data_IF_922797048422
#
_entry.id   IF_922797048422
#
_cell.length_a   1.000
_cell.length_b   1.000
_cell.length_c   1.000
_cell.angle_alpha   90.00
_cell.angle_beta   90.00
_cell.angle_gamma   90.00
#
_symmetry.space_group_name_H-M   'P 1'
#
loop_
_entity.id
_entity.type
_entity.pdbx_description
1 polymer ?
#
# COMPACT_ATOMS: atom_id res chain seq x y z
N UNK A 1 28.26 -16.33 22.37
CA UNK A 1 27.91 -16.00 21.17
C UNK A 1 27.65 -14.13 21.34
N UNK A 2 28.31 -13.26 20.75
CA UNK A 2 29.12 -11.69 21.14
C UNK A 2 27.30 -10.79 21.13
N UNK A 3 26.85 -10.17 21.80
CA UNK A 3 25.71 -9.22 21.71
C UNK A 3 26.13 -7.92 20.53
N UNK A 4 26.04 -7.80 19.72
CA UNK A 4 25.97 -6.69 18.63
C UNK A 4 25.67 -5.73 19.11
N UNK A 5 26.42 -5.39 19.87
CA UNK A 5 26.13 -3.90 20.61
C UNK A 5 25.92 -2.59 19.14
N UNK A 6 25.13 -1.61 19.81
CA UNK A 6 24.81 -0.56 19.24
C UNK A 6 26.53 0.25 18.96
N UNK A 7 26.67 0.61 17.26
CA UNK A 7 28.28 1.33 17.41
C UNK A 7 28.04 2.52 18.35
N UNK A 8 29.91 2.30 19.05
CA UNK A 8 29.97 3.40 19.72
C UNK A 8 30.12 5.12 19.46
N UNK A 9 30.33 5.86 20.05
CA UNK A 9 30.45 7.09 19.68
C UNK A 9 31.69 7.45 19.06
N UNK A 10 32.84 6.88 19.44
CA UNK A 10 34.10 7.29 18.84
C UNK A 10 34.25 6.09 17.22
N UNK A 11 33.50 5.53 17.03
CA UNK A 11 33.51 5.21 16.20
C UNK A 11 32.30 5.43 14.50
N UNK A 12 31.21 6.09 15.15
CA UNK A 12 30.19 7.25 14.66
C UNK A 12 31.41 8.26 14.04
N UNK A 13 31.98 9.13 15.23
CA UNK A 13 32.93 10.01 14.78
C UNK A 13 33.97 10.07 13.37
N UNK A 14 34.21 8.97 13.18
CA UNK A 14 35.10 8.45 11.96
C UNK A 14 34.51 8.33 10.90
N UNK A 15 33.39 7.76 11.15
CA UNK A 15 32.53 7.60 9.38
C UNK A 15 31.78 8.81 9.67
N UNK A 16 31.34 9.52 10.50
CA UNK A 16 30.54 11.15 10.31
C UNK A 16 31.62 12.09 9.65
N UNK A 17 32.33 12.16 9.80
CA UNK A 17 33.52 12.84 8.55
C UNK A 17 33.18 12.33 6.76
N UNK A 18 32.85 11.51 6.51
CA UNK A 18 32.54 10.96 5.12
C UNK A 18 31.53 11.14 5.03
N UNK A 19 29.70 10.76 6.03
CA UNK A 19 28.53 10.84 5.43
C UNK A 19 28.06 12.09 6.18
N UNK A 20 28.57 13.41 6.61
CA UNK A 20 27.83 14.65 6.89
C UNK A 20 28.45 15.72 5.79
N UNK A 21 28.64 15.46 4.24
CA UNK A 21 28.51 16.32 3.51
C UNK A 21 27.61 15.54 2.48
N UNK A 22 26.88 14.65 2.45
CA UNK A 22 25.63 14.10 1.86
C UNK A 22 24.35 14.61 2.23
N UNK A 23 24.20 14.79 3.85
CA UNK A 23 22.91 15.45 4.46
C UNK A 23 22.34 17.00 4.67
N UNK A 24 23.01 17.87 4.03
CA UNK A 24 23.06 19.47 4.13
C UNK A 24 22.83 20.01 2.85
N UNK A 25 23.03 19.31 1.51
CA UNK A 25 22.35 19.54 0.61
C UNK A 25 20.90 19.79 -0.03
N UNK A 26 20.45 21.45 -0.41
CA UNK A 26 19.37 21.29 -0.54
C UNK A 26 18.60 20.24 -1.25
N UNK A 27 17.58 19.12 -1.17
CA UNK A 27 17.20 18.11 -1.90
C UNK A 27 17.37 18.80 -3.44
N UNK A 28 18.09 18.13 -4.12
CA UNK A 28 18.55 18.58 -5.62
C UNK A 28 17.02 19.16 -6.01
N UNK A 29 16.28 20.22 -7.29
CA UNK A 29 14.99 20.18 -7.28
C UNK A 29 14.85 18.96 -8.27
N UNK A 30 14.28 17.89 -8.03
CA UNK A 30 14.18 16.45 -8.91
C UNK A 30 13.90 17.42 -10.56
N UNK A 31 14.02 16.85 -11.11
CA UNK A 31 14.33 17.20 -12.29
C UNK A 31 12.33 17.02 -12.68
N UNK A 32 12.49 18.13 -13.27
CA UNK A 32 10.64 18.10 -13.13
C UNK A 32 10.13 17.49 -13.84
N UNK A 33 8.74 17.16 -13.04
CA UNK A 33 8.13 15.54 -13.84
C UNK A 33 7.58 16.21 -15.66
N UNK A 34 7.43 14.82 -16.19
CA UNK A 34 7.99 14.93 -17.51
C UNK A 34 5.77 15.02 -17.90
N UNK A 35 5.34 15.52 -19.15
CA UNK A 35 4.15 15.36 -19.34
C UNK A 35 2.90 16.28 -18.62
N UNK A 36 3.46 17.63 -17.34
CA UNK A 36 2.47 17.54 -16.85
C UNK A 36 1.72 18.50 -17.25
N UNK A 37 0.60 18.65 -17.09
CA UNK A 37 -1.02 19.48 -17.59
C UNK A 37 -1.10 20.90 -17.43
N UNK A 38 -0.25 21.72 -17.77
CA UNK A 38 -0.61 23.13 -17.63
C UNK A 38 -1.41 24.12 -18.20
N UNK A 39 -1.55 25.59 -17.95
CA UNK A 39 -2.01 26.30 -18.91
C UNK A 39 -4.10 26.20 -18.41
N UNK A 40 -4.00 25.79 -16.95
CA UNK A 40 -5.49 25.93 -16.73
C UNK A 40 -6.44 24.97 -17.65
N UNK A 41 -5.50 23.91 -17.94
CA UNK A 41 -6.75 22.94 -18.80
C UNK A 41 -7.30 21.52 -17.95
N UNK A 42 -8.21 21.16 -18.12
CA UNK A 42 -8.45 19.85 -17.43
C UNK A 42 -7.53 18.57 -17.98
N UNK A 43 -7.41 18.16 -16.74
CA UNK A 43 -6.40 16.63 -17.23
C UNK A 43 -7.75 15.65 -18.03
N UNK A 44 -7.18 15.03 -18.85
CA UNK A 44 -7.91 13.68 -19.96
C UNK A 44 -7.88 12.09 -18.99
N UNK A 45 -8.25 12.00 -17.83
CA UNK A 45 -8.09 10.67 -17.34
C UNK A 45 -8.79 9.82 -18.25
N UNK A 46 -8.66 8.92 -17.63
CA UNK A 46 -9.07 7.31 -18.30
C UNK A 46 -9.08 6.27 -17.45
N UNK A 47 -10.21 5.68 -16.82
CA UNK A 47 -10.53 4.84 -15.54
C UNK A 47 -10.11 3.15 -16.01
N UNK A 48 -9.59 2.93 -15.45
CA UNK A 48 -9.53 1.32 -15.43
C UNK A 48 -9.91 0.90 -14.56
N UNK A 49 -11.01 -0.49 -14.51
CA UNK A 49 -11.61 -0.29 -13.03
C UNK A 49 -12.70 0.07 -12.75
N UNK A 50 -14.06 -0.35 -13.29
CA UNK A 50 -15.28 0.71 -12.75
C UNK A 50 -16.10 0.35 -11.59
N UNK A 51 -15.94 -0.75 -11.28
CA UNK A 51 -16.81 -1.34 -10.52
C UNK A 51 -16.20 -0.95 -8.56
N UNK A 52 -17.14 -0.68 -7.13
CA UNK A 52 -16.67 -0.69 -6.36
C UNK A 52 -15.75 0.78 -6.25
N UNK A 53 -14.43 -0.17 -5.42
CA UNK A 53 -13.17 1.59 -5.51
C UNK A 53 -13.13 2.27 -7.07
N UNK A 54 -13.13 1.21 -8.07
CA UNK A 54 -13.10 1.94 -9.23
C UNK A 54 -13.55 2.57 -9.83
N UNK A 55 -15.33 2.89 -9.69
CA UNK A 55 -16.22 4.04 -9.33
C UNK A 55 -15.60 5.26 -8.15
N UNK A 56 -15.69 5.30 -7.23
CA UNK A 56 -15.61 6.15 -6.85
C UNK A 56 -14.23 6.85 -7.00
N UNK A 57 -13.21 6.51 -7.11
CA UNK A 57 -11.92 6.66 -8.15
C UNK A 57 -12.10 8.00 -9.48
N UNK A 58 -13.07 6.94 -10.00
CA UNK A 58 -13.60 7.69 -11.51
C UNK A 58 -14.09 9.24 -11.16
N UNK A 59 -14.97 9.06 -10.06
CA UNK A 59 -15.89 10.03 -9.18
C UNK A 59 -14.69 11.22 -8.72
N UNK A 60 -14.19 10.63 -8.02
CA UNK A 60 -13.54 11.17 -7.19
C UNK A 60 -12.79 12.52 -8.26
N UNK A 61 -12.25 12.28 -9.42
CA UNK A 61 -11.79 13.07 -10.37
C UNK A 61 -12.76 13.75 -11.58
N UNK A 62 -13.85 13.59 -10.68
CA UNK A 62 -15.65 14.71 -11.63
C UNK A 62 -14.80 16.14 -12.24
N UNK A 63 -13.63 16.91 -11.28
CA UNK A 63 -13.60 18.13 -11.98
C UNK A 63 -12.63 17.78 -12.94
N UNK A 64 -11.78 16.51 -13.45
CA UNK A 64 -11.37 16.52 -14.30
C UNK A 64 -12.09 16.28 -15.66
N UNK A 65 -11.46 15.43 -16.63
CA UNK A 65 -12.27 15.48 -18.05
C UNK A 65 -11.95 13.89 -18.25
N UNK A 66 -13.35 12.81 -17.70
CA UNK A 66 -12.93 11.84 -18.07
C UNK A 66 -13.47 11.07 -19.47
N UNK A 67 -11.78 11.14 -20.13
CA UNK A 67 -12.35 10.56 -21.81
C UNK A 67 -12.34 9.06 -22.02
N UNK A 68 -11.87 8.26 -21.33
CA UNK A 68 -12.09 7.02 -21.63
C UNK A 68 -12.55 6.26 -20.26
N UNK A 69 -13.26 4.65 -20.24
CA UNK A 69 -14.00 4.31 -19.74
C UNK A 69 -13.88 2.60 -19.85
N UNK A 70 -12.52 1.57 -18.67
CA UNK A 70 -11.97 0.56 -19.14
C UNK A 70 -12.53 -0.61 -17.91
N UNK A 71 -13.56 -1.37 -18.86
CA UNK A 71 -14.03 -2.66 -17.38
C UNK A 71 -14.29 -3.86 -18.40
N UNK A 72 -13.64 -5.46 -18.27
CA UNK A 72 -13.72 -6.04 -18.91
C UNK A 72 -15.20 -6.63 -18.45
N UNK A 73 -15.82 -5.96 -17.17
CA UNK A 73 -17.37 -6.30 -16.79
C UNK A 73 -18.22 -4.94 -17.24
N UNK A 74 -18.75 -4.84 -18.37
CA UNK A 74 -19.57 -4.18 -18.82
C UNK A 74 -20.41 -3.49 -18.31
N UNK A 75 -21.40 -4.82 -17.04
CA UNK A 75 -22.17 -4.53 -16.29
C UNK A 75 -22.17 -3.70 -14.89
N UNK A 76 -20.39 -3.73 -14.64
CA UNK A 76 -20.09 -3.01 -13.57
C UNK A 76 -19.81 -1.65 -13.77
N UNK A 77 -19.45 -0.92 -15.08
CA UNK A 77 -19.28 0.05 -15.68
C UNK A 77 -20.12 0.97 -15.89
N UNK A 78 -21.65 0.03 -15.77
CA UNK A 78 -23.04 1.05 -16.06
C UNK A 78 -23.32 2.04 -15.88
N UNK A 79 -23.09 2.53 -14.42
CA UNK A 79 -22.95 3.93 -14.23
C UNK A 79 -22.24 4.54 -14.89
N UNK A 80 -21.08 4.94 -14.33
CA UNK A 80 -20.34 5.47 -15.27
C UNK A 80 -20.26 5.97 -16.55
N UNK A 81 -20.61 4.86 -17.57
CA UNK A 81 -21.03 4.82 -19.20
C UNK A 81 -22.33 5.72 -18.77
N UNK A 82 -23.20 5.95 -18.27
CA UNK A 82 -24.76 6.58 -18.07
C UNK A 82 -24.08 7.97 -17.67
N UNK A 83 -23.07 8.13 -16.72
CA UNK A 83 -22.79 9.74 -16.10
C UNK A 83 -21.58 10.10 -17.22
N UNK A 84 -20.85 9.89 -18.34
CA UNK A 84 -20.04 10.04 -18.86
C UNK A 84 -20.27 9.33 -20.13
N UNK A 85 -21.41 9.66 -20.92
CA UNK A 85 -21.77 9.45 -22.34
C UNK A 85 -20.49 9.57 -23.54
N UNK A 86 -20.11 10.28 -23.34
CA UNK A 86 -19.13 10.96 -24.26
C UNK A 86 -17.70 9.99 -23.95
N UNK A 87 -17.41 9.79 -22.68
CA UNK A 87 -16.16 8.85 -22.57
C UNK A 87 -16.55 7.45 -23.46
N UNK A 88 -14.83 7.55 -24.31
CA UNK A 88 -14.96 6.32 -24.99
C UNK A 88 -14.72 4.52 -24.02
N UNK A 89 -15.30 3.41 -24.28
CA UNK A 89 -15.91 2.69 -23.75
C UNK A 89 -14.85 1.37 -24.51
N UNK A 90 -14.19 1.06 -23.64
CA UNK A 90 -13.26 -0.45 -23.64
C UNK A 90 -13.56 -1.68 -22.72
N UNK A 91 -13.15 -2.47 -23.43
CA UNK A 91 -12.98 -3.61 -22.24
C UNK A 91 -11.24 -4.61 -22.06
N UNK A 92 -10.45 -3.61 -22.77
CA UNK A 92 -9.33 -4.03 -22.82
C UNK A 92 -8.51 -2.71 -22.42
N UNK A 93 -7.50 -2.49 -21.35
CA UNK A 93 -7.12 -1.31 -21.62
C UNK A 93 -5.61 -1.44 -22.09
N UNK A 94 -5.29 -2.21 -22.63
CA UNK A 94 -4.06 -2.36 -23.87
C UNK A 94 -4.64 -1.55 -25.04
N UNK A 95 -5.49 -2.07 -25.15
CA UNK A 95 -6.17 -1.79 -26.68
C UNK A 95 -6.92 -0.07 -26.37
N UNK A 96 -6.92 0.75 -25.17
CA UNK A 96 -6.96 1.82 -24.65
C UNK A 96 -6.29 2.52 -24.91
N UNK A 97 -5.12 2.18 -24.42
CA UNK A 97 -3.98 2.74 -24.01
C UNK A 97 -3.51 2.69 -25.72
N UNK A 98 -3.41 2.08 -26.17
CA UNK A 98 -2.92 1.95 -28.06
C UNK A 98 -3.49 3.17 -28.92
N UNK A 99 -4.86 3.05 -28.51
CA UNK A 99 -5.85 3.65 -29.35
C UNK A 99 -6.33 5.17 -28.85
N UNK A 100 -5.91 5.95 -27.82
CA UNK A 100 -6.32 6.91 -26.97
C UNK A 100 -5.19 7.61 -26.70
N UNK A 101 -3.49 6.93 -26.90
CA UNK A 101 -2.49 7.15 -26.39
C UNK A 101 -2.47 8.74 -26.14
N UNK A 102 -2.37 9.48 -26.98
CA UNK A 102 -2.31 11.05 -26.94
C UNK A 102 -3.50 11.65 -26.32
N UNK A 103 -4.57 11.36 -26.23
CA UNK A 103 -5.73 11.86 -25.82
C UNK A 103 -5.99 11.73 -24.03
N UNK A 104 -5.23 11.13 -23.60
CA UNK A 104 -4.79 10.39 -21.88
C UNK A 104 -4.00 11.15 -21.70
N UNK A 105 -4.07 12.25 -20.61
CA UNK A 105 -2.82 12.25 -19.77
C UNK A 105 -2.49 11.60 -18.77
N UNK A 106 -3.72 11.23 -17.80
CA UNK A 106 -3.70 10.44 -16.66
C UNK A 106 -4.37 9.37 -16.41
N UNK A 107 -4.19 8.07 -15.94
CA UNK A 107 -5.04 7.08 -15.39
C UNK A 107 -5.48 6.53 -13.91
N UNK A 108 -6.60 6.33 -13.82
CA UNK A 108 -7.02 5.76 -12.51
C UNK A 108 -6.73 3.92 -12.60
N UNK A 109 -6.44 3.03 -11.71
CA UNK A 109 -6.64 1.70 -11.73
C UNK A 109 -7.12 1.23 -10.43
N UNK A 110 -8.06 0.55 -10.34
CA UNK A 110 -9.22 0.08 -9.57
C UNK A 110 -9.51 -1.34 -9.52
N UNK A 111 -8.53 -2.40 -10.27
CA UNK A 111 -8.78 -3.66 -11.23
C UNK A 111 -8.31 -4.54 -9.64
N UNK A 112 -8.30 -6.00 -9.92
CA UNK A 112 -7.78 -6.63 -8.41
C UNK A 112 -6.32 -6.54 -8.63
N UNK A 113 -5.96 -7.14 -7.59
CA UNK A 113 -4.39 -7.01 -6.93
C UNK A 113 -3.34 -7.27 -8.29
N UNK A 114 -3.65 -8.64 -8.82
CA UNK A 114 -2.90 -9.88 -10.10
C UNK A 114 -2.38 -8.22 -11.34
N UNK A 115 -3.13 -7.38 -11.17
CA UNK A 115 -3.79 -6.44 -12.74
C UNK A 115 -3.34 -5.51 -12.42
N UNK A 116 -2.85 -5.04 -10.91
CA UNK A 116 -2.33 -3.65 -10.92
C UNK A 116 -1.00 -3.22 -11.79
N UNK A 117 -0.16 -4.24 -11.19
CA UNK A 117 1.32 -4.20 -11.62
C UNK A 117 1.05 -3.86 -13.53
N UNK A 118 0.69 -4.88 -14.49
CA UNK A 118 0.86 -4.78 -15.63
C UNK A 118 0.20 -3.20 -16.14
N UNK A 119 -1.00 -3.08 -15.45
CA UNK A 119 -1.63 -1.82 -15.75
C UNK A 119 -0.72 -0.49 -15.91
N UNK A 120 -0.35 -0.47 -14.57
CA UNK A 120 0.30 0.72 -13.63
C UNK A 120 1.96 0.75 -14.56
N UNK A 121 2.76 -0.44 -15.10
CA UNK A 121 3.51 -0.53 -16.01
C UNK A 121 3.51 0.40 -16.96
N UNK A 122 2.61 0.04 -17.87
CA UNK A 122 2.14 0.04 -19.06
C UNK A 122 1.60 1.40 -19.30
N UNK A 123 1.11 2.67 -18.31
CA UNK A 123 0.70 3.70 -18.45
C UNK A 123 2.06 4.47 -17.87
N UNK A 124 2.58 4.16 -16.92
CA UNK A 124 4.06 5.10 -16.60
C UNK A 124 4.83 5.17 -18.01
N UNK A 125 5.18 3.84 -18.62
CA UNK A 125 5.81 3.69 -20.09
C UNK A 125 5.31 4.89 -20.95
N UNK A 126 4.12 4.51 -21.27
CA UNK A 126 3.50 5.60 -22.15
C UNK A 126 3.57 7.05 -21.52
N UNK A 127 4.13 7.84 -19.99
CA UNK A 127 4.21 8.71 -19.77
C UNK A 127 3.33 8.84 -19.47
N UNK A 128 2.77 8.28 -18.54
CA UNK A 128 1.08 8.75 -18.36
C UNK A 128 0.95 8.88 -16.37
N UNK A 129 0.36 9.99 -16.17
CA UNK A 129 0.17 9.95 -14.75
C UNK A 129 -0.63 8.97 -14.18
N UNK A 130 0.17 8.37 -12.81
CA UNK A 130 -0.93 7.34 -12.24
C UNK A 130 -1.26 7.27 -10.96
N UNK A 131 -3.21 6.78 -11.17
CA UNK A 131 -3.28 6.99 -9.34
C UNK A 131 -4.01 5.14 -9.29
N UNK A 132 -3.45 4.88 -8.37
CA UNK A 132 -3.20 3.12 -8.75
C UNK A 132 -3.78 2.45 -7.14
N UNK A 133 -4.79 1.45 -6.90
CA UNK A 133 -5.00 1.33 -5.89
C UNK A 133 -4.07 0.11 -5.28
N UNK A 134 -4.63 0.28 -3.99
CA UNK A 134 -3.41 -0.45 -2.86
C UNK A 134 -4.60 -1.77 -3.10
N UNK A 135 -3.31 -3.19 -2.68
CA UNK A 135 -1.55 -3.00 -2.29
C UNK A 135 -1.25 -2.46 -3.77
N UNK A 136 -0.21 -1.66 -4.19
CA UNK A 136 0.23 -1.42 -5.67
C UNK A 136 0.63 -2.33 -6.52
N UNK A 137 1.35 -3.70 -5.59
CA UNK A 137 1.73 -4.73 -6.88
C UNK A 137 0.98 -6.17 -6.08
N UNK A 138 0.89 -7.29 -6.76
CA UNK A 138 0.75 -8.27 -6.02
C UNK A 138 2.03 -9.30 -5.42
N UNK A 139 3.05 -8.83 -5.90
CA UNK A 139 4.33 -9.38 -5.64
C UNK A 139 5.47 -8.24 -5.56
N UNK A 140 6.39 -8.76 -4.66
CA UNK A 140 7.79 -7.60 -3.88
C UNK A 140 8.66 -7.55 -5.23
N UNK A 141 8.75 -8.19 -6.11
CA UNK A 141 9.20 -7.90 -7.25
C UNK A 141 8.81 -6.94 -8.27
N UNK A 142 7.46 -7.10 -8.25
CA UNK A 142 6.84 -6.07 -8.97
C UNK A 142 6.88 -4.34 -8.90
N UNK A 143 6.89 -4.52 -7.19
CA UNK A 143 6.50 -3.13 -6.33
C UNK A 143 8.32 -2.78 -6.99
N UNK A 144 9.62 -3.09 -7.04
CA UNK A 144 10.85 -2.78 -7.18
C UNK A 144 10.90 -2.65 -8.54
N UNK A 145 10.27 -3.18 -9.80
CA UNK A 145 9.96 -2.84 -10.85
C UNK A 145 9.28 -1.67 -11.26
N UNK A 146 8.22 -1.35 -10.38
CA UNK A 146 7.39 -0.21 -11.03
C UNK A 146 8.08 1.33 -10.10
N UNK A 147 8.95 0.64 -8.99
CA UNK A 147 9.55 1.87 -8.26
C UNK A 147 10.17 2.51 -9.38
N UNK A 148 11.41 1.98 -10.13
CA UNK A 148 12.55 1.77 -11.41
C UNK A 148 11.68 2.08 -12.33
N UNK A 149 10.90 1.90 -12.87
CA UNK A 149 10.15 2.56 -13.96
C UNK A 149 9.62 3.56 -13.75
N UNK A 150 8.72 4.46 -12.51
CA UNK A 150 8.29 5.29 -11.93
C UNK A 150 9.97 6.65 -12.01
N UNK A 151 10.54 6.35 -11.48
CA UNK A 151 11.79 6.99 -10.90
C UNK A 151 12.57 7.44 -12.78
N UNK A 152 12.35 6.29 -13.54
CA UNK A 152 13.09 6.70 -14.67
C UNK A 152 12.10 7.89 -15.65
N UNK A 153 10.44 7.09 -15.54
CA UNK A 153 9.38 7.73 -16.17
C UNK A 153 8.94 9.47 -15.88
N UNK A 154 9.24 9.34 -15.01
CA UNK A 154 9.12 10.86 -14.22
C UNK A 154 8.00 11.61 -14.15
N UNK A 155 7.17 10.56 -14.13
CA UNK A 155 5.37 10.65 -14.32
C UNK A 155 4.96 11.24 -12.50
N UNK A 156 4.16 11.81 -12.41
CA UNK A 156 3.30 11.69 -10.88
C UNK A 156 2.59 10.23 -10.78
N UNK A 157 2.55 9.95 -9.78
CA UNK A 157 2.23 8.76 -9.44
C UNK A 157 1.44 8.79 -7.84
N UNK A 158 0.22 7.95 -7.40
CA UNK A 158 -0.36 7.95 -5.92
C UNK A 158 -0.71 6.21 -5.88
N UNK A 159 -0.46 5.92 -4.57
CA UNK A 159 -0.72 4.67 -4.40
C UNK A 159 -2.31 5.16 -3.77
N UNK A 160 -3.72 4.70 -4.02
CA UNK A 160 -4.75 4.95 -2.98
C UNK A 160 -4.97 4.32 -1.86
N UNK A 161 -4.34 4.51 -1.10
CA UNK A 161 -3.58 4.39 0.56
C UNK A 161 -4.21 5.67 1.33
N UNK A 162 -5.97 5.81 1.26
CA UNK A 162 -6.41 7.09 1.66
C UNK A 162 -5.89 7.77 2.99
N UNK A 163 -5.58 6.67 4.08
CA UNK A 163 -5.34 7.33 5.17
C UNK A 163 -3.85 8.01 5.42
N UNK A 164 -3.20 8.10 4.06
CA UNK A 164 -1.48 8.84 4.13
C UNK A 164 -2.18 10.37 3.79
N UNK A 165 -3.14 10.46 3.08
CA UNK A 165 -3.44 12.45 3.06
C UNK A 165 -4.24 12.25 4.05
N UNK A 166 -4.57 11.90 5.42
CA UNK A 166 -4.75 12.14 6.46
C UNK A 166 -4.21 13.09 7.61
N UNK A 167 -4.94 13.89 8.76
CA UNK A 167 -4.52 15.10 9.85
C UNK A 167 -3.70 13.68 10.30
N UNK A 168 -4.25 12.97 10.92
CA UNK A 168 -4.14 12.13 12.03
C UNK A 168 -2.45 10.95 11.35
N UNK A 169 -2.39 10.85 10.33
CA UNK A 169 -1.13 10.28 10.15
C UNK A 169 -0.33 11.06 9.75
N UNK A 170 -0.25 12.33 9.27
CA UNK A 170 0.94 13.03 9.67
C UNK A 170 1.48 13.61 11.09
N UNK A 171 -0.10 13.64 12.03
CA UNK A 171 0.30 13.75 13.49
C UNK A 171 0.94 12.88 14.16
N UNK A 172 0.77 11.73 13.90
CA UNK A 172 1.19 10.21 14.16
C UNK A 172 3.00 10.24 14.13
N UNK A 173 3.24 10.74 13.05
CA UNK A 173 4.64 11.04 12.12
C UNK A 173 5.22 12.33 13.36
N UNK A 174 4.66 13.50 13.05
CA UNK A 174 5.03 14.48 14.22
C UNK A 174 5.10 14.03 15.55
N UNK A 175 4.47 13.69 15.87
CA UNK A 175 4.74 13.17 17.31
C UNK A 175 5.64 11.92 17.54
N UNK A 176 5.65 11.36 17.10
CA UNK A 176 7.00 9.93 17.24
C UNK A 176 8.26 10.91 16.89
N UNK A 177 8.13 11.44 16.16
CA UNK A 177 9.70 12.38 15.44
C UNK A 177 9.89 13.24 16.75
N UNK A 178 9.01 14.32 17.52
CA UNK A 178 8.93 14.95 18.34
C UNK A 178 9.39 14.12 19.77
N UNK A 179 9.37 12.66 19.58
CA UNK A 179 9.34 12.16 20.92
C UNK A 179 8.26 11.84 21.72
N UNK A 180 7.33 12.51 21.77
CA UNK A 180 6.11 12.44 22.72
C UNK A 180 6.00 10.83 23.24
N UNK A 181 5.88 9.78 23.04
CA UNK A 181 6.36 8.56 23.35
C UNK A 181 7.93 7.93 23.90
N UNK A 182 8.33 8.55 23.45
CA UNK A 182 9.78 7.97 23.63
C UNK A 182 10.15 7.44 22.67
N UNK A 183 11.14 6.37 22.31
CA UNK A 183 11.63 5.41 22.06
C UNK A 183 10.82 4.41 21.59
N UNK A 184 9.82 4.06 20.34
CA UNK A 184 8.68 3.37 20.27
C UNK A 184 9.70 1.62 19.73
N UNK A 185 9.30 0.46 20.41
CA UNK A 185 9.75 -0.63 20.59
C UNK A 185 8.93 -1.80 20.08
N UNK A 186 8.00 -1.58 20.30
CA UNK A 186 6.44 -2.65 19.16
C UNK A 186 5.32 -1.59 18.83
N UNK A 187 4.87 -2.12 17.79
CA UNK A 187 3.75 -1.52 16.70
C UNK A 187 2.86 -2.88 16.98
N UNK A 188 1.38 -3.07 17.64
CA UNK A 188 0.60 -3.86 16.71
C UNK A 188 -0.14 -3.63 15.64
N UNK A 189 -0.87 -4.18 15.22
CA UNK A 189 -1.96 -3.62 14.18
C UNK A 189 -2.63 -4.29 13.84
N UNK A 190 -4.32 -4.34 13.89
CA UNK A 190 -5.10 -5.87 13.39
C UNK A 190 -6.08 -5.46 12.63
N UNK A 191 -6.90 -5.88 12.19
CA UNK A 191 -8.13 -5.50 11.61
C UNK A 191 -9.03 -7.25 11.36
N UNK A 192 -10.16 -6.92 11.16
CA UNK A 192 -11.32 -8.06 11.27
C UNK A 192 -11.48 -8.42 9.92
N UNK A 193 -10.49 -8.08 8.98
CA UNK A 193 -10.67 -9.19 7.66
C UNK A 193 -10.01 -10.18 7.49
N UNK A 194 -10.13 -11.20 7.17
CA UNK A 194 -11.08 -11.31 6.29
C UNK A 194 -12.50 -11.30 6.09
N UNK A 195 -12.98 -10.29 5.08
CA UNK A 195 -14.77 -10.41 5.29
C UNK A 195 -15.14 -11.33 3.84
N UNK A 196 -14.29 -12.18 3.38
CA UNK A 196 -14.65 -12.99 1.93
C UNK A 196 -13.77 -14.02 2.39
N UNK A 197 -14.55 -15.41 2.05
CA UNK A 197 -13.76 -16.92 2.06
C UNK A 197 -12.09 -16.64 2.12
N UNK A 198 -11.63 -17.34 2.86
CA UNK A 198 -9.82 -17.23 2.80
C UNK A 198 -10.09 -18.93 3.92
N UNK A 199 -8.62 -19.80 3.69
CA UNK A 199 -8.75 -21.05 3.85
C UNK A 199 -9.44 -21.62 3.56
N UNK A 200 -9.80 -21.66 2.14
CA UNK A 200 -10.52 -22.43 1.47
C UNK A 200 -10.25 -23.07 0.17
N UNK A 201 -11.06 -24.08 -0.67
CA UNK A 201 -10.60 -25.17 -1.70
C UNK A 201 -10.89 -23.95 -3.13
N UNK A 202 -10.53 -23.85 -4.10
CA UNK A 202 -11.11 -23.01 -5.13
C UNK A 202 -12.27 -23.55 -5.68
N UNK A 203 -13.38 -22.47 -5.02
CA UNK A 203 -14.63 -22.89 -5.50
C UNK A 203 -15.06 -23.15 -7.06
N UNK A 204 -16.18 -24.13 -7.24
CA UNK A 204 -16.63 -25.08 -8.61
C UNK A 204 -16.85 -23.96 -9.20
N UNK A 205 -16.64 -24.18 -10.75
CA UNK A 205 -16.51 -23.65 -11.68
C UNK A 205 -18.19 -23.44 -12.58
N UNK A 206 -18.42 -22.09 -13.16
CA UNK A 206 -19.98 -21.66 -13.39
C UNK A 206 -19.26 -20.95 -15.01
N UNK A 207 -20.74 -20.88 -15.39
CA UNK A 207 -20.46 -20.36 -17.10
C UNK A 207 -20.31 -18.95 -16.99
N UNK A 208 -19.22 -18.60 -17.71
CA UNK A 208 -19.49 -17.10 -17.52
C UNK A 208 -19.87 -16.13 -17.73
N UNK A 209 -20.90 -15.06 -17.17
CA UNK A 209 -22.01 -13.97 -17.40
C UNK A 209 -21.39 -13.23 -19.08
N UNK A 210 -22.26 -13.00 -19.69
CA UNK A 210 -22.01 -12.22 -21.03
C UNK A 210 -22.05 -11.03 -20.96
N UNK A 211 -21.97 -10.30 -19.72
CA UNK A 211 -21.13 -9.31 -19.59
C UNK A 211 -19.69 -9.26 -19.26
N UNK A 212 -19.31 -10.33 -18.82
CA UNK A 212 -17.72 -10.62 -18.35
C UNK A 212 -16.77 -11.15 -19.84
N UNK A 213 -15.23 -10.37 -20.02
CA UNK A 213 -14.59 -10.78 -20.61
C UNK A 213 -13.65 -11.65 -19.52
N UNK A 214 -13.73 -12.74 -19.39
CA UNK A 214 -12.93 -13.39 -18.35
C UNK A 214 -11.37 -14.09 -18.39
N UNK A 215 -10.94 -13.95 -20.13
CA UNK A 215 -10.12 -13.53 -20.45
C UNK A 215 -9.13 -12.83 -19.66
N UNK A 216 -9.74 -11.34 -20.03
CA UNK A 216 -9.22 -10.09 -20.18
C UNK A 216 -8.99 -10.15 -18.68
N UNK A 217 -9.93 -10.74 -17.68
CA UNK A 217 -10.23 -10.53 -15.92
C UNK A 217 -8.88 -11.14 -15.61
N UNK A 218 -8.65 -12.56 -15.74
CA UNK A 218 -7.81 -13.19 -15.76
C UNK A 218 -5.77 -12.34 -16.30
N UNK A 219 -6.84 -11.93 -16.66
CA UNK A 219 -4.99 -11.11 -17.61
C UNK A 219 -3.97 -12.04 -17.09
N UNK A 220 -2.79 -11.76 -16.40
CA UNK A 220 -1.79 -12.39 -16.32
C UNK A 220 -1.80 -13.39 -15.42
N UNK A 221 -2.97 -13.65 -14.47
CA UNK A 221 -2.83 -14.65 -13.91
C UNK A 221 -2.85 -16.16 -14.28
N UNK A 222 -2.77 -17.46 -13.77
CA UNK A 222 -2.63 -18.57 -14.64
C UNK A 222 -4.26 -18.98 -14.95
N UNK A 223 -4.60 -19.51 -15.99
CA UNK A 223 -5.61 -19.98 -16.17
C UNK A 223 -6.76 -20.95 -15.15
N UNK A 224 -7.51 -20.32 -15.19
CA UNK A 224 -8.55 -21.31 -13.70
C UNK A 224 -9.79 -20.89 -14.74
N UNK A 225 -10.86 -22.03 -14.43
CA UNK A 225 -12.66 -21.49 -14.60
C UNK A 225 -12.98 -20.15 -14.12
N UNK A 226 -14.07 -19.79 -14.48
CA UNK A 226 -14.77 -18.96 -14.09
C UNK A 226 -15.24 -19.51 -12.49
N UNK A 227 -15.45 -18.62 -11.86
CA UNK A 227 -16.59 -18.93 -10.80
C UNK A 227 -17.27 -17.56 -9.92
N UNK A 228 -18.76 -17.42 -9.84
CA UNK A 228 -18.76 -16.32 -8.86
C UNK A 228 -18.72 -16.48 -7.77
N UNK A 229 -17.75 -17.54 -6.96
CA UNK A 229 -17.26 -17.46 -5.73
C UNK A 229 -15.57 -17.06 -5.87
N UNK A 230 -15.26 -16.52 -6.56
CA UNK A 230 -14.13 -15.94 -7.15
C UNK A 230 -14.47 -14.28 -7.45
N UNK A 231 -15.00 -14.26 -8.60
CA UNK A 231 -15.03 -12.77 -9.05
C UNK A 231 -16.36 -12.17 -8.98
N UNK A 232 -16.81 -11.30 -8.50
CA UNK A 232 -16.13 -9.85 -8.73
C UNK A 232 -15.57 -9.48 -7.15
N UNK A 233 -15.68 -10.10 -6.15
CA UNK A 233 -15.13 -9.59 -5.12
C UNK A 233 -14.74 -10.32 -3.96
N UNK A 234 -14.71 -11.76 -4.20
CA UNK A 234 -14.06 -12.42 -3.18
C UNK A 234 -11.92 -13.34 -3.45
N UNK A 235 -12.02 -13.03 -5.21
CA UNK A 235 -10.65 -13.04 -6.08
C UNK A 235 -9.58 -12.26 -4.69
N UNK A 236 -10.34 -11.21 -3.36
CA UNK A 236 -9.05 -11.20 -2.49
C UNK A 236 -7.83 -12.35 -1.26
N UNK A 237 -8.71 -13.55 -1.51
CA UNK A 237 -8.83 -14.69 -0.72
C UNK A 237 -7.68 -15.60 -1.56
N UNK A 238 -7.88 -15.32 -2.75
CA UNK A 238 -6.98 -16.48 -3.62
C UNK A 238 -5.80 -16.34 -4.11
N UNK A 239 -4.67 -16.51 -3.76
CA UNK A 239 -2.90 -16.21 -4.18
C UNK A 239 -2.95 -16.02 -6.06
N UNK A 240 -3.93 -16.11 -6.81
CA UNK A 240 -3.70 -16.28 -8.07
C UNK A 240 -4.01 -14.70 -8.27
N UNK A 241 -4.66 -14.08 -7.37
CA UNK A 241 -5.86 -12.76 -7.66
C UNK A 241 -5.16 -11.32 -6.60
N UNK A 242 -5.57 -12.17 -5.60
CA UNK A 242 -5.36 -10.99 -4.59
C UNK A 242 -3.79 -11.57 -3.31
N UNK A 243 -4.10 -10.52 -2.30
CA UNK A 243 -2.66 -10.79 -1.50
C UNK A 243 -3.48 -11.09 -0.16
N UNK A 244 -4.93 -11.66 0.00
CA UNK A 244 -5.05 -11.99 1.59
C UNK A 244 -5.39 -10.93 2.24
N UNK A 245 -6.44 -11.09 3.54
CA UNK A 245 -6.46 -10.35 4.56
C UNK A 245 -5.31 -8.89 4.66
N UNK A 246 -4.35 -9.62 5.05
CA UNK A 246 -2.61 -8.39 4.57
C UNK A 246 -2.75 -7.68 4.07
N UNK A 247 -2.39 -8.29 2.76
CA UNK A 247 -2.77 -7.74 1.74
C UNK A 247 -3.70 -6.26 1.14
N UNK A 248 -4.75 -6.50 1.46
CA UNK A 248 -5.51 -5.80 1.40
C UNK A 248 -5.63 -4.32 2.44
N UNK A 249 -5.09 -4.98 3.95
CA UNK A 249 -5.51 -3.92 4.84
C UNK A 249 -3.86 -3.55 5.57
N UNK A 250 -2.78 -4.06 5.12
CA UNK A 250 -1.49 -3.62 5.55
C UNK A 250 -1.26 -2.42 5.02
N UNK A 251 -1.53 -2.20 3.99
CA UNK A 251 -0.90 -0.73 3.43
C UNK A 251 -1.83 0.70 4.23
N UNK A 252 -3.16 0.16 4.52
CA UNK A 252 -3.73 0.92 5.22
C UNK A 252 -3.41 1.35 6.97
N UNK A 253 -3.58 -0.06 7.34
CA UNK A 253 -2.79 0.32 8.83
C UNK A 253 -1.68 0.52 9.17
N UNK A 254 -1.34 -0.18 8.27
CA UNK A 254 0.44 0.14 9.00
C UNK A 254 1.17 1.29 8.11
N UNK A 255 0.52 2.07 7.60
CA UNK A 255 1.21 3.25 6.97
C UNK A 255 1.77 4.14 7.76
N UNK A 256 1.20 4.60 8.66
CA UNK A 256 1.47 5.48 9.66
C UNK A 256 2.75 4.97 10.08
N UNK A 257 2.88 3.54 10.36
CA UNK A 257 4.13 3.02 11.42
C UNK A 257 5.22 2.99 10.36
N UNK A 258 4.77 2.46 9.35
CA UNK A 258 5.98 2.63 8.12
C UNK A 258 6.87 3.99 8.28
N UNK A 259 6.03 4.76 7.85
CA UNK A 259 6.61 6.21 7.51
C UNK A 259 6.87 6.96 8.86
N UNK A 260 6.51 6.82 10.22
CA UNK A 260 6.85 7.82 11.13
C UNK A 260 8.24 6.54 12.02
N UNK A 261 8.66 5.77 11.81
CA UNK A 261 9.70 4.27 12.27
C UNK A 261 10.49 3.75 11.24
N UNK A 262 10.32 4.79 9.70
CA UNK A 262 10.94 4.42 8.61
C UNK A 262 11.81 2.49 8.85
N UNK A 263 10.56 2.09 8.32
CA UNK A 263 10.39 0.23 8.31
C UNK A 263 10.75 0.24 6.90
N UNK A 264 11.85 0.59 6.48
CA UNK A 264 12.74 0.23 5.09
C UNK A 264 13.83 -0.72 5.38
N UNK A 265 14.13 -1.82 4.49
CA UNK A 265 15.48 -2.61 4.64
C UNK A 265 15.08 -4.17 4.99
N UNK A 266 16.21 -4.32 5.66
CA UNK A 266 16.24 -5.98 6.25
C UNK A 266 15.26 -6.07 7.61
N UNK A 267 14.45 -7.37 7.04
CA UNK A 267 13.68 -7.64 8.60
C UNK A 267 13.96 -9.49 8.79
N UNK A 268 13.73 -9.72 9.70
CA UNK A 268 13.41 -10.89 10.22
C UNK A 268 12.25 -11.24 10.37
N UNK A 269 10.99 -12.13 9.88
CA UNK A 269 9.75 -12.26 10.06
C UNK A 269 9.43 -13.63 10.28
N UNK A 270 8.48 -13.80 11.08
CA UNK A 270 7.87 -15.22 11.52
C UNK A 270 6.01 -15.55 11.02
N UNK A 271 5.52 -16.00 10.88
CA UNK A 271 4.15 -15.93 10.41
C UNK A 271 3.52 -17.17 11.50
N UNK A 272 2.26 -17.15 11.78
CA UNK A 272 1.54 -18.05 12.90
C UNK A 272 0.47 -17.79 11.94
N UNK A 273 -0.51 -18.95 10.70
CA UNK A 273 -1.45 -19.17 10.78
C UNK A 273 -2.76 -20.07 11.07
N UNK A 274 -3.87 -19.60 10.71
CA UNK A 274 -5.07 -20.53 11.35
C UNK A 274 -5.53 -20.99 9.56
N UNK A 275 -6.18 -22.44 9.33
CA UNK A 275 -6.89 -22.72 8.23
C UNK A 275 -6.02 -23.58 6.94
N UNK A 276 -6.30 -24.23 6.30
CA UNK A 276 -5.30 -24.63 5.49
C UNK A 276 -4.36 -23.81 4.43
N UNK A 277 -3.03 -24.15 5.40
CA UNK A 277 -1.69 -23.65 4.67
C UNK A 277 -1.91 -24.06 3.02
N UNK A 278 -2.29 -23.58 2.16
CA UNK A 278 -2.65 -23.72 0.46
C UNK A 278 -1.62 -22.98 -0.18
N UNK A 279 -1.46 -23.41 -1.65
CA UNK A 279 -1.38 -22.59 -2.66
C UNK A 279 -2.41 -21.92 -3.40
N UNK A 280 -3.92 -22.28 -2.45
CA UNK A 280 -4.66 -21.92 -3.36
C UNK A 280 -5.17 -20.34 -2.12
N UNK A 281 -5.55 -20.53 -1.48
CA UNK A 281 -6.10 -19.24 -0.93
C UNK A 281 -5.44 -19.00 0.36
N UNK A 282 -5.21 -17.32 1.06
CA UNK A 282 -4.67 -17.12 1.90
C UNK A 282 -5.43 -17.90 3.24
N UNK A 283 -4.67 -17.90 4.47
CA UNK A 283 -5.50 -18.47 5.48
C UNK A 283 -6.39 -17.60 5.90
N UNK A 284 -7.25 -18.48 6.87
CA UNK A 284 -8.30 -17.83 7.38
C UNK A 284 -8.13 -16.86 8.52
N UNK A 285 -6.91 -16.97 9.08
CA UNK A 285 -6.25 -15.88 10.01
C UNK A 285 -4.66 -16.11 10.59
N UNK A 286 -4.57 -14.99 10.63
CA UNK A 286 -2.82 -14.76 10.79
C UNK A 286 -2.31 -13.89 11.62
N UNK A 287 -1.27 -14.38 12.27
CA UNK A 287 -0.36 -13.29 13.24
C UNK A 287 0.49 -13.64 12.52
N UNK A 288 1.55 -12.02 11.96
CA UNK A 288 2.62 -11.99 11.28
C UNK A 288 3.55 -11.03 12.32
N UNK A 289 4.67 -11.61 12.77
CA UNK A 289 5.82 -10.12 13.33
C UNK A 289 7.04 -10.33 12.66
N UNK A 290 7.09 -9.01 12.44
CA UNK A 290 8.57 -8.36 11.59
C UNK A 290 9.20 -7.88 12.79
N UNK A 291 10.55 -8.46 12.93
CA UNK A 291 11.44 -7.74 13.65
C UNK A 291 12.35 -6.89 12.83
N UNK A 292 12.34 -5.55 13.30
CA UNK A 292 13.38 -4.73 12.17
C UNK A 292 14.50 -4.44 13.01
N UNK A 293 15.99 -4.65 12.58
CA UNK A 293 16.72 -4.32 13.55
C UNK A 293 17.31 -2.98 13.61
N UNK A 294 18.22 -1.99 13.91
CA UNK A 294 18.70 -1.07 14.00
C UNK A 294 18.84 -0.41 12.45
N UNK A 295 17.98 0.83 12.34
CA UNK A 295 18.21 1.45 10.75
C UNK A 295 18.50 3.24 11.15
N UNK A 296 19.82 3.38 10.86
CA UNK A 296 20.60 4.75 11.26
C UNK A 296 20.04 4.98 12.83
N UNK A 297 19.22 5.63 13.18
CA UNK A 297 19.16 6.41 14.32
C UNK A 297 18.30 5.76 14.82
N UNK A 298 17.41 4.84 14.38
CA UNK A 298 15.63 4.17 14.87
C UNK A 298 16.79 3.18 15.49
N UNK A 299 15.77 2.67 16.56
CA UNK A 299 15.97 1.79 17.63
C UNK A 299 15.24 0.52 16.78
N UNK A 300 15.68 -1.10 16.97
CA UNK A 300 14.96 -2.21 16.84
C UNK A 300 13.93 -2.04 16.97
N UNK A 301 12.90 -2.22 16.37
CA UNK A 301 11.01 -2.14 16.42
C UNK A 301 10.57 -3.50 16.24
N UNK A 302 9.86 -4.35 16.75
CA UNK A 302 8.77 -5.28 16.32
C UNK A 302 7.70 -4.84 16.08
N UNK A 303 6.72 -5.32 15.03
CA UNK A 303 5.58 -4.91 14.20
C UNK A 303 5.22 -6.58 14.58
N UNK A 304 3.91 -6.09 15.26
CA UNK A 304 2.88 -7.57 14.87
C UNK A 304 1.58 -7.19 14.61
N UNK A 305 1.45 -7.94 13.04
CA UNK A 305 -0.08 -8.33 12.61
C UNK A 305 -0.87 -8.65 12.89
N UNK A 306 -2.52 -8.90 13.25
CA UNK A 306 -3.38 -9.58 13.28
C UNK A 306 -4.62 -9.45 12.60
N UNK A 307 -4.93 -10.83 11.82
CA UNK A 307 -6.41 -11.01 11.29
C UNK A 307 -6.57 -12.03 11.50
N UNK A 308 -8.17 -11.78 10.94
CA UNK A 308 -9.33 -12.33 10.92
C UNK A 308 -9.64 -12.14 12.58
N UNK A 309 -9.94 -13.59 13.42
CA UNK A 309 -10.27 -13.71 14.88
C UNK A 309 -9.04 -13.03 15.53
N UNK A 310 -8.03 -12.92 14.94
CA UNK A 310 -6.75 -12.63 15.84
C UNK A 310 -6.83 -11.04 16.43
N UNK A 311 -6.54 -11.10 17.32
CA UNK A 311 -6.31 -9.43 18.24
C UNK A 311 -5.33 -9.13 18.82
N UNK A 312 -4.41 -8.15 19.20
CA UNK A 312 -3.42 -7.74 20.20
C UNK A 312 -3.92 -7.54 21.44
N UNK A 313 -2.99 -8.29 22.37
CA UNK A 313 -4.02 -7.92 24.08
C UNK A 313 -3.90 -5.96 24.04
N UNK A 314 -5.25 -6.11 24.61
CA UNK A 314 -5.81 -4.64 24.74
C UNK A 314 -4.60 -3.62 25.45
N UNK A 315 -3.83 -2.51 25.19
CA UNK A 315 -3.51 -1.54 26.16
C UNK A 315 -4.05 -1.40 27.46
N UNK A 316 -2.94 -2.25 28.82
CA UNK A 316 -3.74 -1.71 29.95
C UNK A 316 -4.14 -0.37 30.18
N UNK A 317 -3.89 0.78 29.29
CA UNK A 317 -3.82 1.96 29.14
C UNK A 317 -5.42 2.53 28.58
N UNK A 318 -5.64 1.81 27.95
CA UNK A 318 -7.30 1.97 27.60
C UNK A 318 -8.13 1.69 28.61
N UNK A 319 -7.51 1.27 30.10
CA UNK A 319 -8.72 1.39 30.91
C UNK A 319 -9.66 -0.36 31.17
N UNK A 320 -9.53 -0.49 32.31
CA UNK A 320 -10.15 -2.04 32.58
C UNK A 320 -11.27 -2.16 31.67
N UNK A 321 -11.64 -3.63 31.10
CA UNK A 321 -13.02 -3.75 30.35
C UNK A 321 -12.94 -2.94 28.88
N UNK A 322 -12.14 -2.13 28.40
CA UNK A 322 -11.96 -1.66 26.94
C UNK A 322 -11.76 -2.82 25.97
N UNK A 323 -12.58 -2.44 24.89
CA UNK A 323 -12.52 -3.21 23.88
C UNK A 323 -12.40 -2.69 22.85
N UNK A 324 -11.16 -3.00 22.62
CA UNK A 324 -10.49 -2.51 20.48
C UNK A 324 -11.70 -2.75 19.46
N UNK A 325 -11.48 -1.83 19.00
CA UNK A 325 -12.45 -1.50 17.33
C UNK A 325 -12.27 -2.89 16.55
N UNK A 326 -12.83 -2.76 15.44
CA UNK A 326 -12.69 -3.52 14.25
C UNK A 326 -11.35 -3.67 13.70
N UNK A 327 -10.76 -2.88 13.83
CA UNK A 327 -9.19 -2.47 13.36
C UNK A 327 -8.63 -0.99 14.05
N UNK A 328 -7.54 -1.08 13.55
CA UNK A 328 -6.45 -0.20 14.03
C UNK A 328 -5.22 -0.28 14.50
N UNK A 329 -4.23 0.58 14.72
CA UNK A 329 -2.70 -0.29 15.01
C UNK A 329 -2.56 0.98 16.89
N UNK A 330 -1.43 0.92 17.40
CA UNK A 330 -0.98 1.12 18.45
C UNK A 330 0.31 0.92 18.93
N UNK A 331 1.46 1.95 18.99
CA UNK A 331 2.69 1.84 19.42
C UNK A 331 3.17 2.59 21.18
N UNK A 332 4.02 1.14 21.00
CA UNK A 332 4.22 0.91 22.46
C UNK A 332 5.87 1.57 22.27
N UNK A 333 5.76 2.70 22.96
CA UNK A 333 7.18 4.03 23.25
C UNK A 333 7.64 3.49 24.90
N UNK A 334 8.66 3.97 25.17
CA UNK A 334 9.22 3.72 26.31
C UNK A 334 8.92 5.00 27.50
N UNK A 335 8.11 5.93 26.96
CA UNK A 335 7.12 7.04 27.87
C UNK A 335 5.53 7.19 27.35
N UNK A 336 5.47 6.36 27.09
CA UNK A 336 3.57 5.81 26.74
C UNK A 336 3.15 5.08 25.38
N UNK A 337 2.01 5.43 25.12
CA UNK A 337 1.49 4.63 24.17
C UNK A 337 0.69 5.48 23.32
N UNK A 338 0.77 5.35 21.98
CA UNK A 338 -0.06 6.50 20.74
C UNK A 338 -0.75 5.08 20.38
N UNK A 339 -2.57 5.68 20.18
CA UNK A 339 -3.29 4.94 19.45
C UNK A 339 -3.98 5.01 18.28
N UNK A 340 -4.36 4.18 17.25
CA UNK A 340 -5.51 4.83 16.20
C UNK A 340 -6.50 3.76 16.77
N UNK A 341 -7.59 4.62 16.45
CA UNK A 341 -8.75 3.33 16.89
C UNK A 341 -9.61 2.53 15.26
N UNK A 342 -8.58 3.01 14.47
CA UNK A 342 -9.25 3.45 12.94
C UNK A 342 -8.54 2.40 12.18
N UNK A 343 -8.32 2.16 10.61
CA UNK A 343 -7.51 1.90 9.70
C UNK A 343 -7.00 2.71 8.89
N UNK A 344 -7.47 3.84 9.08
CA UNK A 344 -6.75 4.92 8.58
C UNK A 344 -5.91 6.36 8.91
N UNK A 345 -5.77 5.82 10.37
CA UNK A 345 -5.11 6.79 10.95
C UNK A 345 -5.28 7.99 10.92
N UNK A 346 -6.88 8.30 11.28
CA UNK A 346 -7.90 9.67 11.27
C UNK A 346 -7.56 10.38 12.62
N UNK A 347 -7.35 9.69 13.31
CA UNK A 347 -6.66 10.59 14.90
C UNK A 347 -6.19 10.08 15.95
N UNK A 348 -5.13 10.18 15.93
CA UNK A 348 -3.94 9.79 16.81
C UNK A 348 -4.36 10.31 18.56
N UNK A 349 -4.29 9.04 19.37
CA UNK A 349 -4.54 9.49 20.85
C UNK A 349 -3.42 9.26 21.22
N UNK A 350 -3.05 9.88 22.47
CA UNK A 350 -1.88 9.30 23.66
C UNK A 350 -2.95 8.49 24.51
N UNK A 351 -2.77 7.50 25.17
CA UNK A 351 -3.31 6.73 26.17
C UNK A 351 -1.71 7.05 27.48
N UNK A 352 -3.25 6.90 28.90
CA UNK A 352 -4.21 7.37 29.10
C UNK A 352 -5.00 8.01 28.57
N UNK A 353 -6.04 8.12 28.68
CA UNK A 353 -7.10 9.23 27.65
C UNK A 353 -6.80 10.58 28.36
N UNK A 354 -6.09 10.53 30.07
CA UNK A 354 -5.86 11.92 31.08
C UNK A 354 -4.30 12.31 30.08
N UNK A 355 -3.87 11.85 29.59
CA UNK A 355 -2.73 12.05 28.79
C UNK A 355 -2.87 12.93 27.71
N UNK A 356 -3.95 12.16 27.01
CA UNK A 356 -4.18 12.78 25.73
C UNK A 356 -5.15 14.30 26.16
N UNK A 357 -5.76 14.14 27.19
CA UNK A 357 -6.71 15.88 27.82
C UNK A 357 -5.62 16.64 28.21
N UNK A 358 -4.49 16.67 28.59
CA UNK A 358 -3.34 17.01 28.90
C UNK A 358 -2.59 17.42 27.92
N UNK A 359 -2.11 16.44 26.87
CA UNK A 359 -1.28 17.30 25.83
C UNK A 359 -1.88 18.54 25.06
N UNK A 360 -1.71 19.62 25.72
CA UNK A 360 -1.77 21.03 24.93
C UNK A 360 -0.81 21.59 24.43
N UNK A 361 0.10 21.43 24.66
CA UNK A 361 1.45 21.79 24.44
C UNK A 361 2.02 20.79 22.92
N UNK A 362 1.34 21.08 21.73
CA UNK A 362 1.82 19.79 20.87
C UNK A 362 2.74 20.26 20.40
N UNK A 363 3.64 19.13 18.96
CA UNK A 363 4.74 19.65 18.82
C UNK A 363 4.02 20.59 17.23
N UNK A 364 4.88 21.34 16.83
CA UNK A 364 4.80 22.24 15.44
C UNK A 364 4.08 21.01 14.68
N UNK A 365 3.27 21.35 13.73
CA UNK A 365 2.84 20.78 12.43
C UNK A 365 3.83 21.01 11.46
N UNK A 366 4.66 20.39 10.92
CA UNK A 366 5.84 20.61 9.80
C UNK A 366 5.24 19.78 8.31
N UNK A 367 4.75 18.38 8.62
CA UNK A 367 4.39 18.09 7.28
C UNK A 367 3.26 19.08 6.60
N UNK A 368 3.47 19.31 5.12
CA UNK A 368 2.43 19.81 4.36
C UNK A 368 0.58 19.15 4.32
N UNK A 369 -0.32 19.94 4.87
CA UNK A 369 -1.75 18.96 5.15
C UNK A 369 -2.02 19.01 3.83
N UNK A 370 -3.44 18.28 3.20
CA UNK A 370 -3.51 17.88 1.82
C UNK A 370 -5.25 18.74 2.07
N UNK A 371 -5.46 19.53 1.43
CA UNK A 371 -7.10 20.06 1.19
C UNK A 371 -7.81 19.18 1.40
N UNK A 372 -9.13 19.20 2.33
CA UNK A 372 -9.98 18.12 2.88
C UNK A 372 -9.50 16.20 2.71
N UNK A 373 -8.14 16.29 3.35
CA UNK A 373 -7.35 15.15 3.44
C UNK A 373 -7.93 14.60 2.23
N UNK A 374 -7.86 15.17 1.34
CA UNK A 374 -8.28 14.14 -0.21
C UNK A 374 -7.14 13.66 -1.40
N UNK A 375 -6.60 12.55 -1.14
CA UNK A 375 -5.71 11.83 -2.05
C UNK A 375 -5.84 12.41 -3.83
N UNK A 376 -6.82 12.42 -3.78
CA UNK A 376 -7.00 12.55 -5.81
C UNK A 376 -6.67 13.93 -5.51
N UNK A 377 -6.99 15.18 -5.18
CA UNK A 377 -6.65 16.09 -4.62
C UNK A 377 -5.86 16.65 -5.26
N UNK A 378 -4.72 15.58 -4.24
CA UNK A 378 -3.42 16.24 -3.95
C UNK A 378 -2.73 15.34 -5.74
N UNK A 379 -2.66 13.88 -6.08
CA UNK A 379 -2.93 13.78 -7.42
C UNK A 379 -2.69 14.65 -8.05
N UNK A 380 -4.04 15.14 -8.55
CA UNK A 380 -4.52 16.07 -9.53
C UNK A 380 -4.03 17.51 -9.44
N UNK A 381 -3.31 17.67 -8.43
CA UNK A 381 -3.07 19.26 -8.17
C UNK A 381 -1.13 18.65 -9.06
N UNK A 382 -0.70 17.66 -8.41
CA UNK A 382 0.62 17.44 -8.81
C UNK A 382 0.90 17.07 -10.27
N UNK A 383 -0.22 16.48 -10.59
CA UNK A 383 -0.51 16.44 -12.22
C UNK A 383 -0.31 17.87 -13.25
N UNK A 384 -0.34 18.59 -11.93
CA UNK A 384 -0.93 20.17 -12.74
C UNK A 384 0.37 20.77 -12.87
N UNK A 385 1.34 20.49 -12.13
CA UNK A 385 2.40 20.99 -11.44
C UNK A 385 1.80 22.08 -9.88
N UNK A 386 1.15 21.71 -9.61
CA UNK A 386 0.72 22.55 -8.62
C UNK A 386 0.97 22.01 -6.72
N UNK A 387 2.24 22.33 -6.44
CA UNK A 387 2.39 21.60 -4.86
C UNK A 387 3.55 20.59 -5.40
N UNK A 388 3.55 19.80 -4.72
CA UNK A 388 4.58 18.78 -4.31
C UNK A 388 4.56 17.64 -4.17
N UNK A 389 4.91 16.50 -4.98
CA UNK A 389 4.86 14.97 -5.18
C UNK A 389 3.47 14.66 -4.33
N UNK A 390 2.66 13.60 -4.33
CA UNK A 390 2.18 13.15 -3.67
C UNK A 390 2.52 12.42 -2.66
N UNK A 391 2.25 12.26 -1.20
CA UNK A 391 2.66 11.26 -0.33
C UNK A 391 2.71 10.13 -0.35
N UNK A 392 1.64 9.26 -0.92
CA UNK A 392 1.93 8.09 -1.44
C UNK A 392 2.32 7.78 -3.08
N UNK A 393 3.35 8.81 -3.08
CA UNK A 393 4.36 8.28 -4.35
C UNK A 393 4.87 6.89 -4.75
N UNK A 394 5.00 6.27 -5.72
CA UNK A 394 5.39 4.84 -5.89
C UNK A 394 7.25 5.14 -5.81
N UNK A 395 7.72 6.36 -5.99
CA UNK A 395 9.45 6.22 -5.53
C UNK A 395 9.85 6.41 -4.19
N UNK A 396 8.96 7.23 -3.56
CA UNK A 396 9.40 7.58 -2.10
C UNK A 396 8.38 6.50 -1.40
N UNK A 397 7.68 6.05 -1.33
CA UNK A 397 6.55 5.87 -0.38
C UNK A 397 5.87 4.29 -0.52
N UNK A 398 5.24 4.30 -1.77
CA UNK A 398 3.83 3.05 -1.95
C UNK A 398 4.71 1.93 -2.18
N UNK A 399 5.68 2.25 -2.99
CA UNK A 399 6.41 0.62 -3.31
C UNK A 399 7.15 0.27 -2.37
N UNK A 400 7.54 0.79 -1.66
CA UNK A 400 8.35 0.22 -0.58
C UNK A 400 7.24 -0.50 0.57
N UNK A 401 6.42 0.01 1.46
CA UNK A 401 5.09 -0.01 2.09
C UNK A 401 4.71 -1.26 1.43
N UNK A 402 4.50 -0.96 0.72
CA UNK A 402 4.01 -2.36 -0.27
C UNK A 402 4.86 -3.51 -0.27
N UNK A 403 6.17 -3.64 -0.42
CA UNK A 403 7.11 -4.74 -0.34
C UNK A 403 6.87 -5.38 1.19
N UNK A 404 6.85 -3.76 1.97
CA UNK A 404 6.63 -4.30 3.80
C UNK A 404 5.88 -5.12 3.73
N UNK A 405 4.50 -4.72 3.11
CA UNK A 405 3.03 -5.82 3.73
C UNK A 405 3.26 -7.04 2.79
N UNK A 406 3.83 -7.10 1.58
CA UNK A 406 4.20 -8.59 1.09
C UNK A 406 5.23 -8.99 1.63
N UNK A 407 6.11 -9.09 2.38
CA UNK A 407 6.59 -10.02 3.11
C UNK A 407 6.23 -10.80 4.18
N UNK A 408 5.14 -10.05 4.87
CA UNK A 408 4.43 -10.95 5.92
C UNK A 408 3.39 -11.78 4.90
N UNK A 409 2.99 -11.57 3.56
CA UNK A 409 2.71 -12.44 2.60
C UNK A 409 3.63 -13.77 2.44
N UNK A 410 5.02 -13.28 2.11
CA UNK A 410 6.31 -14.49 1.90
C UNK A 410 6.26 -15.03 3.00
N UNK A 411 6.67 -14.38 4.54
CA UNK A 411 6.64 -15.29 5.67
C UNK A 411 5.14 -16.28 6.07
N UNK A 412 3.74 -16.02 5.44
CA UNK A 412 2.59 -16.62 5.86
C UNK A 412 2.68 -17.80 4.74
N UNK A 413 3.24 -17.61 3.31
CA UNK A 413 3.64 -18.54 2.43
C UNK A 413 4.99 -19.45 2.52
N UNK A 414 5.44 -18.84 3.25
CA UNK A 414 7.02 -20.09 3.21
C UNK A 414 6.79 -20.63 4.55
N UNK A 415 5.72 -21.00 5.20
CA UNK A 415 5.36 -21.12 6.82
C UNK A 415 6.04 -21.44 7.94
N UNK A 416 7.35 -20.49 7.07
CA UNK A 416 9.03 -20.95 8.30
C UNK A 416 9.18 -19.36 8.78
N UNK A 417 9.83 -18.99 9.85
CA UNK A 417 10.44 -17.90 10.07
C UNK A 417 11.65 -17.09 8.53
N UNK A 418 11.52 -16.14 8.10
CA UNK A 418 12.54 -15.89 6.59
C UNK A 418 13.13 -14.65 7.51
N UNK A 419 14.51 -14.52 7.00
CA UNK A 419 15.69 -13.37 7.22
C UNK A 419 15.74 -12.63 5.72
N UNK A 420 15.03 -11.32 5.93
CA UNK A 420 15.56 -10.59 4.28
C UNK A 420 16.60 -9.67 4.13
N UNK A 421 17.10 -9.85 3.10
CA UNK A 421 18.25 -9.23 2.25
C UNK A 421 17.33 -8.17 1.55
N UNK A 422 16.93 -7.11 1.63
CA UNK A 422 16.17 -5.82 1.03
C UNK A 422 17.49 -5.44 0.38
N UNK A 423 18.83 -5.59 0.11
CA UNK A 423 19.55 -5.41 -1.31
C UNK A 423 19.74 -6.19 -1.98
N UNK A 424 19.34 -7.50 -1.62
CA UNK A 424 19.44 -8.67 -2.41
C UNK A 424 18.27 -9.26 -3.34
N UNK A 425 16.75 -8.72 -2.90
CA UNK A 425 15.70 -9.03 -2.71
C UNK A 425 15.33 -10.35 -2.47
N UNK A 426 15.71 -10.79 -1.50
CA UNK A 426 16.06 -12.52 -1.04
C UNK A 426 15.70 -12.53 0.42
N UNK A 427 15.27 -14.27 0.64
CA UNK A 427 15.40 -14.44 2.01
C UNK A 427 16.67 -15.56 2.06
N UNK A 428 17.52 -14.99 3.00
CA UNK A 428 19.18 -15.39 3.33
C UNK A 428 19.28 -16.93 4.08
N UNK A 429 17.88 -17.37 4.86
CA UNK A 429 17.98 -18.48 5.24
C UNK A 429 17.01 -19.71 4.64
N UNK A 430 16.31 -18.95 3.65
CA UNK A 430 15.04 -20.19 2.78
C UNK A 430 15.30 -19.48 1.56
N UNK A 431 15.58 -19.73 0.86
CA UNK A 431 16.35 -19.83 -0.49
C UNK A 431 14.79 -20.19 -1.56
N UNK A 432 14.07 -21.56 -1.07
CA UNK A 432 13.00 -22.05 -1.48
C UNK A 432 11.88 -20.71 -1.65
N UNK A 433 11.72 -20.10 -0.13
CA UNK A 433 10.99 -18.70 -0.65
C UNK A 433 10.35 -18.19 -1.67
N UNK A 434 12.01 -17.63 -2.36
CA UNK A 434 12.06 -16.63 -3.58
C UNK A 434 10.84 -16.81 -4.74
N UNK A 435 10.62 -17.95 -4.72
CA UNK A 435 9.19 -18.44 -5.46
C UNK A 435 7.91 -17.54 -5.60
N UNK A 436 8.19 -16.82 -4.45
CA UNK A 436 6.79 -16.23 -3.80
C UNK A 436 7.64 -14.64 -4.40
N UNK A 437 8.34 -14.35 -4.47
CA UNK A 437 9.07 -12.64 -4.52
C UNK A 437 8.26 -12.40 -5.52
N UNK A 438 8.54 -13.18 -7.01
CA UNK A 438 8.07 -12.95 -8.15
C UNK A 438 7.32 -13.76 -8.43
N UNK A 439 6.42 -13.77 -9.78
CA UNK A 439 5.40 -14.78 -10.08
C UNK A 439 5.51 -14.84 -12.21
N UNK A 440 5.04 -16.17 -12.13
CA UNK A 440 5.20 -16.26 -14.27
C UNK A 440 3.70 -15.59 -14.48
N UNK A 441 4.31 -14.91 -15.66
CA UNK A 441 2.91 -14.31 -16.66
C UNK A 441 2.33 -15.44 -17.69
N UNK A 442 1.34 -15.12 -17.38
CA UNK A 442 0.07 -16.19 -18.47
C UNK A 442 0.48 -14.95 -19.80
N UNK A 443 0.44 -14.97 -21.23
CA UNK A 443 0.05 -14.48 -22.30
C UNK A 443 -1.14 -14.55 -22.52
N UNK A 444 -1.72 -13.69 -22.88
CA UNK A 444 -3.13 -13.45 -22.93
C UNK A 444 -3.33 -12.32 -23.76
#
# INVERSE_FOLDING_TARGET
MPATACPTRRRFLQTASLAAAASLAPRAFAAPFRNLVTGGRKLRVACIGLGGKGQSDSLACASEEIVALCDVDFERGRELFYRYPQAARYRDYRQMLAEMGDRIDAVTISTPDHTHFSATLMAIELGKHVYVQKPLTHTIGEARILKAAAAKARVVTQMGNQGHANEGTRLTKEWIEAGVIGTVREVHAWTNRPIWPQGVPLPEPAPVPKTLDWNLWLGVAPENPYSPGIAPFNWRGFWDYGCGALGDMGCHILDAAFWALDLRGDATLSAVSEGDHSDVSAPRSSVVTYQFPCRGKRAPVKIVWYDGEKRPPTPPELGPGAKLPEGGVFFLGDRGVLYNSDTYGASPRLLPEERMSAFTDRPKKTIPRIPKSNPHLEWIRACKGEGPNPGSNIVDHSADLTEMVLLGNLALRAGQTIEWDSARLRCTNLPAADRFIHKSYRLF
#
